data_IF_367877893628
#
_entry.id   IF_367877893628
#
_cell.length_a   1.000
_cell.length_b   1.000
_cell.length_c   1.000
_cell.angle_alpha   90.00
_cell.angle_beta   90.00
_cell.angle_gamma   90.00
#
_symmetry.space_group_name_H-M   'P 1'
#
loop_
_entity.id
_entity.type
_entity.pdbx_description
1 polymer ?
#
# COMPACT_ATOMS: atom_id res chain seq x y z
N UNK A 1 -19.62 26.73 28.29
CA UNK A 1 -19.28 25.77 29.09
C UNK A 1 -18.22 25.03 28.79
N UNK A 2 -16.93 24.31 29.47
CA UNK A 2 -16.02 23.77 29.32
C UNK A 2 -15.77 22.72 28.76
N UNK A 3 -15.61 21.81 27.62
CA UNK A 3 -15.92 20.54 27.24
C UNK A 3 -14.47 20.01 27.26
N UNK A 4 -14.85 18.55 27.28
CA UNK A 4 -13.79 17.34 27.92
C UNK A 4 -13.80 16.72 26.27
N UNK A 5 -12.66 16.58 26.03
CA UNK A 5 -11.96 16.09 24.73
C UNK A 5 -11.03 15.06 25.06
N UNK A 6 -11.35 13.48 24.94
CA UNK A 6 -10.63 12.49 24.88
C UNK A 6 -10.04 12.06 23.54
N UNK A 7 -8.34 11.46 23.73
CA UNK A 7 -7.66 11.48 23.27
C UNK A 7 -7.03 9.93 22.99
N UNK A 8 -6.39 9.28 22.56
CA UNK A 8 -5.36 7.91 23.20
C UNK A 8 -3.62 8.78 23.16
N UNK A 9 -3.87 9.49 22.61
CA UNK A 9 -2.02 9.69 23.17
C UNK A 9 -1.73 11.16 23.14
N UNK A 10 -0.74 11.19 24.10
CA UNK A 10 -0.09 12.98 24.79
C UNK A 10 0.09 13.57 22.85
N UNK A 11 0.54 12.89 21.70
CA UNK A 11 0.65 13.38 20.69
C UNK A 11 -0.15 14.25 20.11
N UNK A 12 -1.33 13.44 19.90
CA UNK A 12 -2.15 14.03 19.51
C UNK A 12 -2.90 15.54 20.01
N UNK A 13 -2.40 15.53 21.25
CA UNK A 13 -3.48 16.75 22.02
C UNK A 13 -2.31 17.64 22.27
N UNK A 14 -0.51 17.42 21.96
CA UNK A 14 -0.08 18.80 21.48
C UNK A 14 -0.45 19.51 20.10
N UNK A 15 -1.10 18.55 18.98
CA UNK A 15 -1.53 18.90 17.96
C UNK A 15 -2.61 19.53 18.05
N UNK A 16 -3.40 18.82 18.81
CA UNK A 16 -5.12 19.37 18.64
C UNK A 16 -5.30 20.79 19.26
N UNK A 17 -4.15 21.41 20.58
CA UNK A 17 -4.05 22.24 21.31
C UNK A 17 -3.85 23.27 20.41
N UNK A 18 -2.99 23.21 19.24
CA UNK A 18 -2.49 24.39 18.84
C UNK A 18 -3.59 24.54 17.29
N UNK A 19 -4.39 23.48 16.99
CA UNK A 19 -5.30 23.57 16.48
C UNK A 19 -6.85 24.31 17.50
N UNK A 20 -7.11 23.62 18.00
CA UNK A 20 -8.34 24.29 19.32
C UNK A 20 -7.86 25.28 19.83
N UNK A 21 -7.52 26.24 19.81
CA UNK A 21 -6.81 27.06 20.62
C UNK A 21 -7.32 28.53 19.37
N UNK A 22 -7.52 27.76 18.10
CA UNK A 22 -8.10 28.81 17.30
C UNK A 22 -9.92 28.90 17.10
N UNK A 23 -10.41 27.92 18.27
CA UNK A 23 -11.55 27.94 18.02
C UNK A 23 -12.24 28.88 19.36
N UNK A 24 -13.61 28.84 18.81
CA UNK A 24 -13.84 30.24 20.39
C UNK A 24 -14.58 29.25 21.00
N UNK A 25 -14.04 28.08 22.02
CA UNK A 25 -14.67 26.74 22.44
C UNK A 25 -13.84 26.46 23.49
N UNK A 26 -13.96 26.55 24.84
CA UNK A 26 -12.67 26.02 25.91
C UNK A 26 -12.94 24.12 26.01
N UNK A 27 -11.35 23.90 25.25
CA UNK A 27 -11.71 22.36 25.69
C UNK A 27 -10.74 22.38 26.39
N UNK A 28 -10.75 21.16 27.55
CA UNK A 28 -10.08 20.07 28.47
C UNK A 28 -9.37 19.27 27.06
N UNK A 29 -7.98 18.89 27.41
CA UNK A 29 -7.83 17.41 26.63
C UNK A 29 -7.28 16.29 27.29
N UNK A 30 -7.56 15.46 27.18
CA UNK A 30 -6.98 13.93 28.19
C UNK A 30 -6.59 13.31 27.56
N UNK A 31 -5.40 12.40 27.79
CA UNK A 31 -5.46 10.78 27.02
C UNK A 31 -5.42 9.91 27.77
N UNK A 32 -6.08 8.75 26.83
CA UNK A 32 -6.50 7.77 27.49
C UNK A 32 -4.96 6.28 27.91
N UNK A 33 -3.53 6.94 26.75
CA UNK A 33 -2.65 5.95 26.90
C UNK A 33 -3.09 4.91 26.04
N UNK A 34 -4.17 4.79 25.49
CA UNK A 34 -4.91 3.66 24.91
C UNK A 34 -5.94 2.44 25.59
N UNK A 35 -5.85 1.30 25.76
CA UNK A 35 -6.85 0.70 26.57
C UNK A 35 -6.96 0.87 28.12
N UNK A 36 -8.50 1.33 28.87
CA UNK A 36 -8.76 1.43 30.36
C UNK A 36 -8.81 0.05 30.22
N UNK A 37 -9.40 -0.96 30.23
CA UNK A 37 -9.95 -2.09 30.52
C UNK A 37 -9.29 -3.14 29.64
N UNK A 38 -9.03 -4.10 30.23
CA UNK A 38 -8.75 -5.38 28.99
C UNK A 38 -8.65 -6.89 29.62
N UNK A 39 -8.98 -7.83 29.00
CA UNK A 39 -8.69 -9.06 29.55
C UNK A 39 -8.02 -9.38 30.77
N UNK A 40 -8.16 -10.22 31.59
CA UNK A 40 -6.92 -10.49 32.82
C UNK A 40 -5.71 -11.42 31.93
N UNK A 41 -4.60 -10.94 32.68
CA UNK A 41 -3.45 -11.78 31.91
C UNK A 41 -3.52 -13.54 32.11
N UNK A 42 -3.54 -13.29 33.38
CA UNK A 42 -3.29 -14.82 34.47
C UNK A 42 -4.60 -15.79 34.13
N UNK A 43 -5.42 -15.38 33.37
CA UNK A 43 -6.48 -16.14 33.17
C UNK A 43 -7.61 -16.30 32.15
N UNK A 44 -8.35 -17.05 31.71
CA UNK A 44 -9.51 -16.97 29.92
C UNK A 44 -9.95 -15.67 30.22
N UNK A 45 -10.60 -15.50 31.26
CA UNK A 45 -11.16 -14.75 31.14
C UNK A 45 -12.61 -14.28 30.31
N UNK A 46 -12.65 -14.97 29.76
CA UNK A 46 -14.24 -15.42 28.97
C UNK A 46 -14.81 -16.64 29.54
N UNK A 47 -16.37 -16.65 29.42
CA UNK A 47 -16.74 -17.70 29.86
C UNK A 47 -17.17 -18.90 28.22
N UNK A 48 -16.61 -20.10 28.71
CA UNK A 48 -16.94 -20.81 27.71
C UNK A 48 -18.41 -21.16 26.45
N UNK A 49 -19.57 -21.10 27.94
CA UNK A 49 -20.61 -21.05 27.07
C UNK A 49 -21.36 -20.06 26.64
N UNK A 50 -21.28 -18.69 27.32
CA UNK A 50 -21.52 -17.19 27.12
C UNK A 50 -20.56 -16.96 25.73
N UNK A 51 -19.87 -16.89 25.59
CA UNK A 51 -18.40 -16.20 25.01
C UNK A 51 -18.41 -14.90 25.62
N UNK A 52 -18.88 -14.17 27.17
CA UNK A 52 -18.69 -13.15 27.33
C UNK A 52 -17.46 -12.99 28.24
N UNK A 53 -17.03 -11.81 27.48
CA UNK A 53 -15.69 -11.59 28.11
C UNK A 53 -15.69 -10.79 29.73
N UNK A 54 -14.81 -11.34 30.63
CA UNK A 54 -15.20 -11.09 31.68
C UNK A 54 -13.64 -9.42 31.40
N UNK A 55 -14.07 -8.38 31.52
CA UNK A 55 -13.14 -6.94 31.81
C UNK A 55 -12.41 -6.36 32.70
N UNK A 56 -11.11 -6.24 33.04
CA UNK A 56 -10.84 -5.72 34.34
C UNK A 56 -10.02 -4.23 34.07
N UNK A 57 -9.94 -3.13 34.88
CA UNK A 57 -9.70 -2.20 34.80
C UNK A 57 -7.99 -2.26 35.16
N UNK A 58 -7.18 -1.57 34.21
CA UNK A 58 -6.12 -1.75 34.25
C UNK A 58 -4.95 -1.00 35.21
N UNK A 59 -5.04 -1.52 35.92
CA UNK A 59 -3.72 -1.28 36.96
C UNK A 59 -3.21 0.01 36.49
N UNK A 60 -2.30 0.39 35.50
CA UNK A 60 -0.93 1.10 35.22
C UNK A 60 -2.24 2.35 34.74
N UNK A 61 -3.34 2.06 34.20
CA UNK A 61 -4.52 3.21 34.08
C UNK A 61 -5.59 4.01 35.16
N UNK A 62 -4.95 3.52 36.70
CA UNK A 62 -5.30 4.13 37.38
C UNK A 62 -5.42 5.71 37.48
N UNK A 63 -4.66 6.57 37.31
CA UNK A 63 -4.10 7.43 37.39
C UNK A 63 -5.08 8.24 36.59
N UNK A 64 -4.97 7.60 35.22
CA UNK A 64 -6.04 8.35 33.86
C UNK A 64 -7.83 7.95 34.32
N UNK A 65 -8.81 7.17 35.02
CA UNK A 65 -9.15 6.64 35.54
C UNK A 65 -9.98 7.91 37.07
N UNK A 66 -8.31 8.36 37.90
CA UNK A 66 -9.10 9.43 38.71
C UNK A 66 -9.22 10.57 37.85
N UNK A 67 -8.28 10.89 36.93
CA UNK A 67 -8.17 12.21 36.12
C UNK A 67 -9.84 12.82 35.25
N UNK A 68 -10.37 11.71 35.06
CA UNK A 68 -11.32 11.34 34.80
C UNK A 68 -12.62 11.49 35.10
N UNK A 69 -12.88 10.90 35.83
CA UNK A 69 -13.46 11.10 37.21
C UNK A 69 -13.61 12.69 38.00
N UNK A 70 -12.23 13.11 38.36
CA UNK A 70 -11.97 14.30 38.33
C UNK A 70 -12.59 15.49 37.32
N UNK A 71 -12.20 15.35 36.20
CA UNK A 71 -13.02 15.86 34.63
C UNK A 71 -14.12 16.50 34.68
N UNK A 72 -14.68 15.24 34.76
CA UNK A 72 -16.30 14.84 34.62
C UNK A 72 -16.93 15.57 35.49
N UNK A 73 -16.98 16.13 36.57
CA UNK A 73 -17.88 16.87 37.42
C UNK A 73 -17.96 18.26 36.95
N UNK A 74 -16.81 18.84 35.99
CA UNK A 74 -16.48 20.16 35.71
C UNK A 74 -16.77 20.40 34.26
N UNK A 75 -17.79 19.49 33.69
CA UNK A 75 -18.03 19.56 32.24
C UNK A 75 -19.17 18.89 31.96
N UNK A 76 -20.04 19.22 30.81
CA UNK A 76 -21.53 18.57 30.72
C UNK A 76 -21.49 17.57 29.26
N UNK A 77 -20.51 17.83 28.38
CA UNK A 77 -20.12 17.32 27.41
C UNK A 77 -18.67 16.74 27.33
N UNK A 78 -18.81 15.49 26.44
CA UNK A 78 -17.77 14.33 26.44
C UNK A 78 -17.11 14.39 24.90
N UNK A 79 -16.47 15.25 24.54
CA UNK A 79 -16.17 14.27 23.11
C UNK A 79 -14.68 13.17 22.68
N UNK A 80 -14.93 12.20 22.19
CA UNK A 80 -14.52 11.17 22.22
C UNK A 80 -13.84 11.10 20.87
N UNK A 81 -12.70 11.35 20.75
CA UNK A 81 -11.72 11.51 19.38
C UNK A 81 -10.18 10.47 19.80
N UNK A 82 -10.99 9.11 19.96
CA UNK A 82 -10.11 8.29 19.23
C UNK A 82 -9.85 7.73 17.77
N UNK A 83 -8.68 6.77 17.84
CA UNK A 83 -8.58 6.65 16.23
C UNK A 83 -9.75 6.24 15.39
N UNK A 84 -9.70 6.16 14.88
CA UNK A 84 -11.49 6.17 13.56
C UNK A 84 -11.40 4.57 13.46
N UNK A 85 -11.19 3.97 13.83
CA UNK A 85 -10.71 1.86 13.89
C UNK A 85 -11.60 1.39 15.01
N UNK A 86 -11.62 0.53 14.95
CA UNK A 86 -12.08 -0.28 16.14
C UNK A 86 -11.88 -0.63 17.50
N UNK A 87 -10.23 -0.52 17.66
CA UNK A 87 -9.71 -0.02 18.71
C UNK A 87 -10.10 1.31 19.60
N UNK A 88 -10.28 2.43 18.58
CA UNK A 88 -10.56 3.21 19.44
C UNK A 88 -12.12 3.70 19.57
N UNK A 89 -12.82 3.14 18.70
CA UNK A 89 -14.11 2.60 19.33
C UNK A 89 -13.99 2.13 20.69
N UNK A 90 -13.79 1.02 20.55
CA UNK A 90 -13.47 0.49 22.20
C UNK A 90 -12.95 1.57 23.37
N UNK A 91 -11.69 1.79 23.13
CA UNK A 91 -11.65 3.19 23.89
C UNK A 91 -12.53 3.41 24.05
N UNK A 92 -13.29 4.30 23.27
CA UNK A 92 -14.36 5.47 23.43
C UNK A 92 -15.51 4.85 24.36
N UNK A 93 -15.71 3.32 24.00
CA UNK A 93 -16.82 2.83 24.75
C UNK A 93 -16.62 2.60 26.38
N UNK A 94 -15.46 2.18 26.19
CA UNK A 94 -14.81 1.69 27.83
C UNK A 94 -15.35 3.23 28.68
N UNK A 95 -14.51 4.92 28.15
CA UNK A 95 -15.22 5.39 29.01
C UNK A 95 -15.64 6.13 28.80
N UNK A 96 -17.11 5.92 28.10
CA UNK A 96 -18.12 6.22 28.48
C UNK A 96 -18.78 5.89 29.53
N UNK A 97 -18.94 4.07 29.13
CA UNK A 97 -19.28 3.34 30.09
C UNK A 97 -18.62 3.44 31.81
N UNK A 98 -17.50 3.93 32.12
CA UNK A 98 -16.96 4.27 33.36
C UNK A 98 -17.68 5.17 33.32
N UNK A 99 -17.37 6.95 33.01
CA UNK A 99 -18.03 7.85 33.20
C UNK A 99 -19.71 7.94 33.53
N UNK A 100 -20.61 7.18 32.86
CA UNK A 100 -21.94 7.20 32.99
C UNK A 100 -22.46 6.50 34.31
N UNK A 101 -20.95 5.51 34.74
CA UNK A 101 -21.28 4.71 36.49
C UNK A 101 -20.79 6.13 37.29
N UNK A 102 -20.65 7.36 36.77
CA UNK A 102 -19.90 8.61 38.07
C UNK A 102 -20.73 9.42 37.92
N UNK A 103 -21.78 9.52 36.47
CA UNK A 103 -22.58 10.88 36.54
C UNK A 103 -23.13 10.57 34.94
N UNK A 104 -24.77 10.11 35.38
CA UNK A 104 -25.74 10.01 34.26
C UNK A 104 -25.97 11.04 33.13
N UNK A 105 -25.85 11.90 33.92
CA UNK A 105 -26.27 13.64 32.80
C UNK A 105 -25.19 14.11 31.43
N UNK A 106 -24.34 13.26 31.24
CA UNK A 106 -23.23 13.45 30.62
C UNK A 106 -23.57 13.04 29.25
N UNK A 107 -23.06 14.22 28.41
CA UNK A 107 -24.08 13.85 26.93
C UNK A 107 -22.19 13.26 26.19
N UNK A 108 -22.32 12.55 25.41
CA UNK A 108 -21.34 11.83 24.58
C UNK A 108 -21.37 12.30 22.88
N UNK A 109 -20.03 12.59 22.79
CA UNK A 109 -20.00 12.64 20.80
C UNK A 109 -18.32 12.35 20.53
N UNK A 110 -19.17 10.78 19.57
CA UNK A 110 -17.76 10.18 18.82
C UNK A 110 -17.50 11.43 17.63
N UNK A 111 -16.08 11.68 17.54
CA UNK A 111 -15.40 12.60 16.32
C UNK A 111 -14.67 11.28 16.01
N UNK A 112 -14.74 11.32 14.12
CA UNK A 112 -13.55 10.28 13.66
C UNK A 112 -12.84 11.38 12.67
N UNK A 113 -11.25 11.36 13.63
CA UNK A 113 -10.49 12.48 13.22
C UNK A 113 -9.79 11.43 11.86
N UNK A 114 -10.02 11.98 10.79
CA UNK A 114 -9.44 10.87 9.61
C UNK A 114 -8.09 11.84 9.33
N UNK A 115 -7.95 13.10 9.53
CA UNK A 115 -6.65 13.49 9.49
C UNK A 115 -6.87 14.84 11.18
N UNK A 116 -5.64 15.03 11.19
CA UNK A 116 -5.73 16.07 12.53
C UNK A 116 -5.06 17.28 12.27
N UNK A 117 -6.18 17.65 11.32
CA UNK A 117 -5.68 18.98 10.58
C UNK A 117 -6.54 20.39 11.25
N UNK A 118 -6.75 21.66 10.74
CA UNK A 118 -7.90 22.50 11.05
C UNK A 118 -9.22 22.24 10.34
N UNK A 119 -9.03 21.88 9.35
CA UNK A 119 -9.67 21.41 8.49
C UNK A 119 -10.83 19.85 8.82
N UNK A 120 -9.88 18.87 9.02
CA UNK A 120 -10.42 17.91 9.53
C UNK A 120 -10.88 17.88 10.86
N UNK A 121 -10.40 18.81 11.96
CA UNK A 121 -10.85 18.39 13.02
C UNK A 121 -12.68 19.63 13.08
N UNK A 122 -12.34 20.40 12.19
CA UNK A 122 -13.85 21.17 11.82
C UNK A 122 -14.87 20.48 11.36
N UNK A 123 -14.31 19.67 10.66
CA UNK A 123 -15.50 18.57 9.46
C UNK A 123 -15.71 17.73 10.80
N UNK A 124 -15.00 16.75 11.68
CA UNK A 124 -15.15 16.21 12.68
C UNK A 124 -16.64 16.69 13.59
N UNK A 125 -15.86 17.92 14.51
CA UNK A 125 -16.82 18.54 14.91
C UNK A 125 -18.44 19.22 14.44
N UNK A 126 -18.80 19.40 13.11
CA UNK A 126 -19.65 19.31 12.50
C UNK A 126 -20.23 17.87 12.28
N UNK A 127 -19.77 16.83 12.27
CA UNK A 127 -20.40 15.61 11.98
C UNK A 127 -19.91 14.99 13.03
N UNK A 128 -20.37 15.26 13.91
CA UNK A 128 -20.75 14.10 15.70
C UNK A 128 -21.65 12.63 15.44
N UNK A 129 -21.41 12.03 16.04
CA UNK A 129 -22.29 10.58 16.15
C UNK A 129 -22.21 10.47 17.62
N UNK A 130 -22.94 9.13 17.60
CA UNK A 130 -22.99 7.98 18.88
C UNK A 130 -21.48 7.08 18.63
N UNK A 131 -21.31 6.62 19.60
CA UNK A 131 -20.30 5.47 19.68
C UNK A 131 -21.30 4.18 18.64
N UNK A 132 -20.57 3.63 18.21
CA UNK A 132 -21.07 2.61 17.02
C UNK A 132 -20.84 1.32 17.92
N UNK A 133 -21.69 0.69 17.99
CA UNK A 133 -22.13 -0.50 18.75
C UNK A 133 -21.43 -1.61 18.03
N UNK A 134 -21.56 -1.26 16.77
CA UNK A 134 -21.45 -2.91 15.57
C UNK A 134 -20.06 -2.76 15.61
N UNK A 135 -19.26 -1.59 15.27
CA UNK A 135 -17.84 -1.42 15.18
C UNK A 135 -17.37 -2.05 17.26
N UNK A 136 -17.99 -1.69 18.12
CA UNK A 136 -17.63 -2.25 19.34
C UNK A 136 -17.46 -3.69 19.32
N UNK A 137 -18.99 -4.08 19.07
CA UNK A 137 -19.10 -5.65 18.93
C UNK A 137 -17.79 -6.54 17.98
N UNK A 138 -18.03 -6.06 17.35
CA UNK A 138 -16.46 -6.27 16.35
C UNK A 138 -15.61 -6.66 16.99
N UNK A 139 -14.75 -5.60 17.45
CA UNK A 139 -13.77 -5.19 18.54
C UNK A 139 -13.68 -6.74 19.64
N UNK A 140 -15.14 -6.65 20.40
CA UNK A 140 -15.17 -7.44 21.31
C UNK A 140 -14.86 -9.17 21.01
N UNK A 141 -15.11 -9.49 19.66
CA UNK A 141 -15.33 -10.49 18.87
C UNK A 141 -14.03 -11.23 18.55
N UNK A 142 -13.51 -10.18 17.96
CA UNK A 142 -12.04 -10.32 17.69
C UNK A 142 -11.48 -10.87 18.99
N UNK A 143 -11.38 -9.90 19.63
CA UNK A 143 -10.29 -10.04 21.01
C UNK A 143 -11.03 -10.80 21.93
N UNK A 144 -11.83 -11.66 22.06
CA UNK A 144 -12.59 -12.93 22.30
C UNK A 144 -12.19 -13.77 22.03
N UNK A 145 -12.18 -13.96 20.32
CA UNK A 145 -11.49 -15.18 19.30
C UNK A 145 -10.13 -15.31 19.54
N UNK A 146 -9.61 -14.37 19.50
CA UNK A 146 -7.44 -13.78 19.59
C UNK A 146 -7.47 -14.42 21.05
N UNK A 147 -7.98 -14.17 21.80
CA UNK A 147 -8.04 -14.92 23.51
C UNK A 147 -8.25 -16.22 23.49
N UNK A 148 -9.34 -17.15 23.13
CA UNK A 148 -9.74 -18.21 23.02
C UNK A 148 -8.51 -18.99 22.47
N UNK A 149 -7.81 -18.67 20.99
CA UNK A 149 -7.12 -19.68 20.33
C UNK A 149 -5.56 -19.58 21.48
N UNK A 150 -5.57 -18.18 21.74
CA UNK A 150 -4.01 -18.25 22.59
C UNK A 150 -3.95 -18.89 23.44
N UNK A 151 -5.26 -19.19 23.98
CA UNK A 151 -5.21 -19.64 25.44
C UNK A 151 -5.45 -21.00 25.74
N UNK A 152 -6.68 -21.75 24.73
CA UNK A 152 -7.04 -23.20 24.48
C UNK A 152 -5.65 -24.02 23.26
N UNK A 153 -5.47 -23.03 22.23
CA UNK A 153 -4.48 -23.92 21.61
C UNK A 153 -3.15 -23.85 21.72
N UNK A 154 -2.82 -22.53 21.54
CA UNK A 154 -1.08 -22.77 22.46
C UNK A 154 -0.73 -23.56 23.40
N UNK A 155 -1.11 -24.17 24.47
CA UNK A 155 -1.15 -24.73 25.52
C UNK A 155 -1.08 -26.27 25.17
N UNK A 156 -1.89 -26.61 24.13
CA UNK A 156 -2.13 -27.89 23.75
C UNK A 156 -1.05 -28.23 22.64
N UNK A 157 -0.32 -27.34 21.29
CA UNK A 157 0.10 -27.36 20.37
C UNK A 157 1.88 -27.38 21.53
N UNK A 158 1.88 -27.01 22.45
CA UNK A 158 3.27 -27.31 23.60
C UNK A 158 3.42 -28.10 24.19
N UNK A 159 2.56 -28.79 24.53
CA UNK A 159 2.23 -30.04 25.17
C UNK A 159 2.45 -31.27 23.87
N UNK A 160 2.07 -31.30 22.73
CA UNK A 160 1.95 -31.73 21.54
C UNK A 160 3.37 -32.20 20.68
N UNK A 161 4.15 -30.76 21.25
CA UNK A 161 5.79 -30.88 20.69
C UNK A 161 6.49 -30.78 21.50
N UNK A 162 6.45 -30.81 22.83
CA UNK A 162 7.08 -30.68 24.41
C UNK A 162 8.20 -29.42 23.71
N UNK A 163 7.68 -28.46 23.08
CA UNK A 163 8.07 -26.73 23.30
C UNK A 163 7.26 -26.11 23.86
N UNK A 164 7.74 -24.86 23.78
CA UNK A 164 6.99 -23.71 23.92
C UNK A 164 5.93 -22.97 22.79
N UNK A 165 5.56 -23.15 22.04
CA UNK A 165 5.17 -22.77 20.86
C UNK A 165 3.50 -22.09 21.24
N UNK A 166 3.05 -20.99 20.41
CA UNK A 166 1.92 -20.13 20.04
C UNK A 166 0.78 -20.85 19.00
N UNK A 167 -0.08 -20.44 18.89
CA UNK A 167 -1.29 -20.39 18.31
C UNK A 167 -2.11 -18.42 18.15
N UNK A 168 -2.47 -18.49 16.74
CA UNK A 168 -2.83 -16.72 17.16
C UNK A 168 -3.61 -16.79 15.69
N UNK A 169 -4.84 -16.45 15.82
CA UNK A 169 -5.57 -16.21 14.54
C UNK A 169 -5.16 -15.67 13.20
N UNK A 170 -4.41 -14.90 13.50
CA UNK A 170 -3.57 -14.29 12.44
C UNK A 170 -2.25 -14.74 11.68
N UNK A 171 -1.74 -15.13 12.92
CA UNK A 171 -0.10 -15.67 12.66
C UNK A 171 -0.28 -17.00 12.53
N UNK A 172 -0.90 -18.23 12.82
CA UNK A 172 -0.76 -19.60 12.21
C UNK A 172 -1.31 -19.46 11.03
N UNK A 173 -2.81 -19.25 10.31
CA UNK A 173 -2.88 -18.95 8.65
C UNK A 173 -1.48 -18.44 8.05
N UNK A 174 -1.33 -17.24 8.51
CA UNK A 174 0.66 -16.44 7.84
C UNK A 174 1.47 -17.61 7.72
N UNK A 175 1.58 -18.44 9.18
CA UNK A 175 2.87 -19.21 8.81
C UNK A 175 2.74 -20.64 7.74
N UNK A 176 0.99 -20.98 7.92
CA UNK A 176 0.28 -21.79 6.80
C UNK A 176 0.75 -21.36 5.68
N UNK A 177 0.47 -20.24 4.81
CA UNK A 177 0.78 -19.31 3.57
C UNK A 177 2.07 -19.81 3.21
N UNK A 178 3.18 -19.11 3.80
CA UNK A 178 4.32 -19.30 4.05
C UNK A 178 4.88 -20.84 3.74
N UNK A 179 4.78 -21.69 4.82
CA UNK A 179 4.91 -23.21 4.45
C UNK A 179 4.32 -23.69 3.29
N UNK A 180 3.28 -23.27 2.97
CA UNK A 180 2.88 -23.82 1.02
C UNK A 180 2.94 -23.54 0.27
N UNK A 181 4.11 -22.15 0.37
CA UNK A 181 4.48 -21.41 -0.43
C UNK A 181 6.17 -22.14 -0.73
N UNK A 182 6.51 -22.36 0.41
CA UNK A 182 8.04 -22.92 0.61
C UNK A 182 7.90 -24.67 0.14
N UNK A 183 7.12 -25.08 0.20
CA UNK A 183 6.53 -26.89 -0.36
C UNK A 183 6.79 -26.10 -2.04
N UNK A 184 5.70 -25.52 -2.49
CA UNK A 184 5.71 -24.97 -3.80
C UNK A 184 7.39 -24.77 -4.25
N UNK A 185 8.23 -24.38 -3.65
CA UNK A 185 9.37 -23.66 -3.93
C UNK A 185 10.31 -25.15 -4.28
N UNK A 186 10.38 -25.75 -2.91
CA UNK A 186 11.12 -27.44 -2.84
C UNK A 186 10.43 -28.03 -3.78
N UNK A 187 9.40 -28.15 -3.99
CA UNK A 187 9.07 -29.32 -5.25
C UNK A 187 9.11 -28.45 -6.76
N UNK A 188 9.51 -27.39 -6.70
CA UNK A 188 10.12 -26.72 -7.92
C UNK A 188 11.19 -27.51 -9.03
N UNK A 189 10.93 -27.74 -10.04
CA UNK A 189 12.02 -28.32 -10.99
C UNK A 189 12.21 -27.29 -12.04
N UNK A 190 13.22 -26.77 -12.31
CA UNK A 190 13.72 -25.90 -13.02
C UNK A 190 13.83 -26.88 -14.43
N UNK A 191 12.97 -26.18 -15.61
CA UNK A 191 12.94 -26.24 -17.16
C UNK A 191 14.32 -25.47 -17.26
N UNK A 192 15.17 -26.05 -18.84
CA UNK A 192 16.28 -25.49 -19.23
C UNK A 192 15.76 -25.52 -20.44
N UNK A 193 15.50 -24.55 -21.38
CA UNK A 193 15.08 -24.26 -22.59
C UNK A 193 16.25 -22.70 -22.89
N UNK A 194 16.10 -22.97 -24.41
CA UNK A 194 17.11 -22.11 -25.55
C UNK A 194 16.67 -21.08 -26.27
N UNK A 195 16.79 -19.82 -26.56
CA UNK A 195 16.39 -19.15 -27.00
C UNK A 195 17.20 -18.56 -28.27
N UNK A 196 16.48 -17.94 -29.61
CA UNK A 196 17.57 -17.81 -30.44
C UNK A 196 17.32 -16.27 -30.75
N UNK A 197 18.49 -15.30 -30.39
CA UNK A 197 18.30 -13.86 -30.18
C UNK A 197 19.56 -13.42 -32.09
N UNK A 198 18.92 -12.71 -32.61
CA UNK A 198 20.09 -12.20 -33.92
C UNK A 198 20.22 -10.71 -33.32
N UNK A 199 21.30 -10.06 -33.58
CA UNK A 199 21.96 -8.89 -33.41
C UNK A 199 22.06 -8.30 -34.28
N UNK A 200 21.33 -7.42 -35.19
CA UNK A 200 20.87 -6.20 -36.62
C UNK A 200 21.74 -5.16 -36.25
N UNK A 201 21.76 -4.66 -37.60
CA UNK A 201 22.21 -3.24 -37.84
C UNK A 201 20.98 -2.55 -38.72
N UNK A 202 20.71 -1.75 -38.77
CA UNK A 202 20.49 -0.81 -39.23
C UNK A 202 20.56 0.56 -39.18
N UNK A 203 21.17 1.33 -40.56
CA UNK A 203 21.76 2.75 -40.44
C UNK A 203 22.25 3.25 -39.51
N UNK A 204 23.17 2.10 -38.72
CA UNK A 204 24.00 2.22 -37.74
C UNK A 204 23.71 2.33 -36.16
N UNK A 205 22.33 1.74 -36.45
CA UNK A 205 21.72 1.73 -35.57
C UNK A 205 21.39 0.20 -34.82
N UNK A 206 22.18 -0.80 -34.01
CA UNK A 206 22.10 -1.94 -33.46
C UNK A 206 21.18 -1.77 -32.87
N UNK A 207 20.47 -3.34 -32.84
CA UNK A 207 19.64 -3.96 -31.91
C UNK A 207 19.04 -5.23 -31.97
N UNK A 208 18.14 -5.63 -31.32
CA UNK A 208 18.54 -7.42 -31.09
C UNK A 208 16.80 -7.93 -31.12
N UNK A 209 17.02 -9.14 -31.99
CA UNK A 209 15.75 -9.59 -32.06
C UNK A 209 15.48 -11.09 -31.79
N UNK A 210 14.65 -11.68 -31.39
CA UNK A 210 14.03 -12.84 -30.65
C UNK A 210 13.44 -13.73 -32.12
N UNK A 211 13.45 -14.81 -31.45
CA UNK A 211 12.84 -16.20 -32.92
C UNK A 211 11.76 -16.39 -31.80
N UNK A 212 10.41 -15.96 -32.65
CA UNK A 212 9.20 -16.46 -32.51
C UNK A 212 8.66 -17.63 -33.39
N UNK A 213 7.41 -18.37 -32.63
CA UNK A 213 6.78 -19.34 -33.62
C UNK A 213 5.16 -18.86 -33.63
N UNK A 214 4.67 -18.06 -34.69
CA UNK A 214 3.69 -17.79 -34.15
C UNK A 214 3.57 -16.05 -33.11
N UNK A 215 2.87 -16.15 -32.09
CA UNK A 215 2.73 -15.41 -31.27
C UNK A 215 3.40 -15.48 -30.04
N UNK A 216 4.11 -16.44 -30.10
CA UNK A 216 4.98 -16.53 -28.99
C UNK A 216 6.58 -17.07 -28.89
N UNK A 217 7.43 -16.69 -27.84
CA UNK A 217 8.83 -16.74 -28.08
C UNK A 217 8.97 -18.45 -28.41
N UNK A 218 9.81 -18.67 -29.62
CA UNK A 218 10.05 -19.86 -29.85
C UNK A 218 10.96 -20.52 -28.64
N UNK A 219 10.81 -21.63 -27.80
CA UNK A 219 11.86 -22.05 -27.52
C UNK A 219 12.30 -23.71 -27.26
N UNK A 220 13.60 -24.25 -27.66
CA UNK A 220 14.46 -25.29 -27.95
C UNK A 220 14.78 -26.02 -26.42
N UNK A 221 14.90 -27.47 -26.86
CA UNK A 221 15.19 -28.14 -25.56
C UNK A 221 16.69 -28.18 -25.43
N UNK A 222 17.08 -27.71 -26.78
CA UNK A 222 18.88 -28.02 -26.78
C UNK A 222 19.52 -26.81 -27.64
N UNK A 223 20.55 -26.71 -27.44
CA UNK A 223 21.36 -25.42 -28.11
C UNK A 223 21.90 -25.62 -29.63
N UNK A 224 21.85 -26.87 -29.66
CA UNK A 224 22.59 -27.85 -31.24
C UNK A 224 21.01 -27.66 -32.01
N UNK A 225 19.64 -27.80 -31.81
CA UNK A 225 18.77 -27.25 -32.30
C UNK A 225 18.78 -25.81 -33.10
N UNK A 226 18.74 -24.74 -32.05
CA UNK A 226 18.77 -23.89 -32.63
C UNK A 226 20.41 -22.77 -33.39
N UNK A 227 21.37 -23.63 -33.35
CA UNK A 227 22.26 -23.82 -33.72
C UNK A 227 22.07 -23.87 -35.55
N UNK A 228 21.45 -25.03 -35.52
CA UNK A 228 21.33 -25.76 -36.89
C UNK A 228 19.84 -25.15 -37.80
N UNK A 229 19.10 -24.69 -36.67
CA UNK A 229 17.98 -23.73 -36.91
C UNK A 229 18.87 -22.53 -38.15
N UNK A 230 19.92 -21.58 -36.98
CA UNK A 230 19.86 -20.74 -37.72
C UNK A 230 20.97 -21.61 -39.14
N UNK A 231 21.70 -22.03 -38.97
CA UNK A 231 22.76 -22.22 -40.47
C UNK A 231 21.62 -22.34 -41.68
N UNK A 232 20.23 -23.10 -41.41
CA UNK A 232 19.39 -23.57 -42.33
C UNK A 232 18.73 -22.63 -42.70
N UNK A 233 18.50 -21.63 -41.93
CA UNK A 233 17.28 -20.50 -42.45
C UNK A 233 17.91 -18.95 -42.15
N UNK A 234 18.59 -18.96 -41.54
CA UNK A 234 19.24 -17.58 -41.36
C UNK A 234 21.10 -17.27 -41.89
N UNK A 235 21.75 -18.16 -41.87
CA UNK A 235 23.04 -17.46 -42.51
C UNK A 235 23.13 -17.61 -43.85
N UNK A 236 23.98 -17.19 -44.23
CA UNK A 236 23.76 -16.41 -45.70
C UNK A 236 22.79 -16.04 -46.17
N UNK A 237 20.99 -15.78 -45.67
CA UNK A 237 19.74 -15.54 -45.96
C UNK A 237 20.09 -13.83 -46.24
N UNK A 238 19.47 -13.20 -46.79
CA UNK A 238 18.70 -12.48 -46.84
C UNK A 238 17.92 -11.82 -45.74
N UNK A 239 17.77 -10.60 -44.45
CA UNK A 239 17.13 -10.68 -43.63
C UNK A 239 16.26 -9.18 -43.60
N UNK A 240 14.73 -9.07 -44.31
CA UNK A 240 14.41 -8.26 -44.22
C UNK A 240 13.15 -7.80 -42.85
N UNK A 241 12.69 -6.54 -42.93
CA UNK A 241 11.47 -6.12 -42.15
C UNK A 241 10.35 -6.44 -43.20
N UNK A 242 9.71 -7.56 -42.31
CA UNK A 242 8.00 -7.63 -43.17
C UNK A 242 6.96 -6.87 -42.76
N UNK A 243 6.86 -6.82 -41.63
CA UNK A 243 6.14 -5.60 -40.83
C UNK A 243 6.15 -4.57 -39.65
N UNK A 244 5.92 -4.00 -39.90
CA UNK A 244 6.08 -2.73 -38.70
C UNK A 244 4.93 -2.34 -37.74
N UNK A 245 4.67 -2.32 -36.99
CA UNK A 245 3.42 -1.96 -36.48
C UNK A 245 3.96 -1.28 -34.52
N UNK A 246 3.79 0.38 -35.21
CA UNK A 246 3.72 1.20 -34.14
C UNK A 246 2.22 1.46 -33.33
N UNK A 247 2.29 1.48 -31.93
CA UNK A 247 1.05 1.96 -31.07
C UNK A 247 1.74 2.66 -29.97
N UNK A 248 0.99 3.28 -29.66
CA UNK A 248 1.09 4.76 -28.19
C UNK A 248 -0.07 3.82 -27.14
N UNK A 249 1.15 3.03 -26.06
CA UNK A 249 0.62 2.69 -25.32
C UNK A 249 0.71 3.73 -23.63
N UNK A 250 -0.08 3.48 -23.46
CA UNK A 250 -0.27 4.38 -21.80
C UNK A 250 -0.15 3.76 -20.64
N UNK A 251 1.33 3.85 -19.58
CA UNK A 251 1.00 2.97 -18.37
C UNK A 251 0.27 4.04 -16.77
N UNK A 252 -0.34 3.51 -16.65
CA UNK A 252 -1.02 3.84 -16.30
C UNK A 252 -0.39 4.30 -14.35
N UNK A 253 -0.40 5.09 -13.91
CA UNK A 253 0.22 5.57 -12.48
C UNK A 253 -0.19 4.84 -11.43
N UNK A 254 0.67 3.97 -10.28
CA UNK A 254 0.04 3.53 -9.41
C UNK A 254 -0.62 4.05 -7.92
N UNK A 255 -1.41 3.56 -7.63
CA UNK A 255 -2.77 4.05 -6.46
C UNK A 255 -1.94 4.70 -5.46
N UNK A 256 -3.08 5.29 -4.88
CA UNK A 256 -2.22 6.02 -3.54
C UNK A 256 -2.60 4.34 -2.52
N UNK A 257 -1.14 5.01 -1.42
CA UNK A 257 -1.13 4.20 -0.23
C UNK A 257 -2.45 3.84 0.73
N UNK A 258 -2.59 1.82 0.76
CA UNK A 258 -3.01 2.03 1.78
C UNK A 258 -1.87 1.17 2.55
N UNK A 259 -2.37 0.78 3.57
CA UNK A 259 -1.71 -0.06 5.10
C UNK A 259 -0.45 -1.02 4.06
N UNK A 260 -1.16 -2.17 3.72
CA UNK A 260 -0.17 -3.35 3.00
C UNK A 260 0.99 -2.63 2.13
N UNK A 261 0.26 -1.81 1.32
CA UNK A 261 1.69 -1.49 0.03
C UNK A 261 2.27 -0.68 0.17
N UNK A 262 1.90 0.30 1.30
CA UNK A 262 2.62 0.95 2.16
C UNK A 262 4.38 0.37 2.88
N UNK A 263 3.84 -0.62 3.63
CA UNK A 263 4.45 -1.61 4.18
C UNK A 263 5.75 -1.94 3.65
N UNK A 264 4.87 -2.56 2.33
CA UNK A 264 5.87 -2.70 1.45
C UNK A 264 6.81 -2.08 0.69
N UNK A 265 6.27 -0.68 0.21
CA UNK A 265 7.09 0.31 -0.31
C UNK A 265 8.49 0.27 0.49
N UNK A 266 8.39 0.76 1.42
CA UNK A 266 8.78 1.19 2.99
C UNK A 266 9.77 -0.12 3.29
N UNK A 267 9.36 -1.09 3.19
CA UNK A 267 10.53 -2.35 3.21
C UNK A 267 11.47 -2.48 1.67
N UNK A 268 10.86 -2.35 0.60
CA UNK A 268 11.43 -2.39 -0.31
C UNK A 268 12.62 -1.46 -0.49
N UNK A 269 11.80 -0.21 -0.01
CA UNK A 269 13.06 1.24 -0.55
C UNK A 269 14.02 1.38 0.84
N UNK A 270 13.96 1.25 2.03
CA UNK A 270 13.93 1.97 3.38
C UNK A 270 14.83 0.82 3.74
N UNK A 271 14.36 -0.86 3.75
CA UNK A 271 14.39 -2.18 4.34
C UNK A 271 13.81 -1.47 6.00
N UNK A 272 12.75 -1.00 5.62
CA UNK A 272 11.93 -0.87 7.01
C UNK A 272 11.24 -1.67 7.48
N UNK A 273 10.93 -2.29 8.65
CA UNK A 273 10.17 -3.29 9.20
C UNK A 273 8.84 -3.27 9.08
N UNK A 274 7.80 -3.84 9.29
CA UNK A 274 6.21 -3.38 9.16
C UNK A 274 6.28 -2.85 10.54
N UNK A 275 6.90 -3.33 11.47
CA UNK A 275 6.11 -2.47 12.77
C UNK A 275 6.90 -1.26 12.98
N UNK A 276 7.93 -0.72 12.40
CA UNK A 276 8.67 0.27 12.29
C UNK A 276 7.84 0.97 11.10
N UNK A 277 7.98 1.07 9.88
CA UNK A 277 7.00 1.48 9.16
C UNK A 277 5.49 2.17 10.00
N UNK A 278 4.60 0.86 10.20
CA UNK A 278 3.48 1.45 11.50
C UNK A 278 3.75 2.73 12.52
N UNK A 279 4.89 2.09 13.15
CA UNK A 279 5.45 3.55 14.35
C UNK A 279 5.14 4.79 13.24
N UNK A 280 6.29 4.98 12.51
CA UNK A 280 6.32 6.26 11.95
C UNK A 280 5.54 6.69 10.88
N UNK A 281 4.45 5.83 10.59
CA UNK A 281 3.28 6.06 10.00
C UNK A 281 1.82 7.16 11.09
N UNK A 282 2.13 6.04 12.45
CA UNK A 282 1.42 6.60 13.62
C UNK A 282 1.93 8.22 13.76
N UNK A 283 2.81 8.21 13.82
CA UNK A 283 3.79 9.76 14.85
C UNK A 283 3.25 10.43 13.55
N UNK A 284 3.30 10.40 12.37
CA UNK A 284 3.14 11.14 11.18
C UNK A 284 1.57 11.98 10.70
N UNK A 285 0.92 11.00 11.37
CA UNK A 285 -0.35 11.10 11.29
C UNK A 285 -1.15 11.68 12.92
N UNK A 286 -0.40 11.90 14.15
CA UNK A 286 -0.69 11.98 14.82
C UNK A 286 -0.17 13.70 14.97
N UNK A 287 0.99 14.16 14.29
CA UNK A 287 1.18 15.04 14.35
C UNK A 287 1.07 15.66 12.77
N UNK A 288 -0.23 15.29 12.39
CA UNK A 288 -1.09 15.85 11.05
C UNK A 288 -0.48 16.29 10.24
N UNK A 289 0.41 15.27 9.50
CA UNK A 289 0.81 15.24 8.40
C UNK A 289 0.47 14.51 7.14
N UNK A 290 0.32 13.30 7.73
CA UNK A 290 -0.80 12.12 6.89
C UNK A 290 -2.38 11.58 7.47
N UNK A 291 -2.88 11.33 6.79
CA UNK A 291 -4.27 10.80 6.54
C UNK A 291 -4.12 9.37 7.36
N UNK A 292 -5.37 9.51 8.47
CA UNK A 292 -4.85 8.03 8.64
C UNK A 292 -4.77 6.99 8.54
N UNK A 293 -3.32 5.89 8.86
CA UNK A 293 -2.76 4.82 8.49
C UNK A 293 -2.91 3.77 7.84
N UNK A 294 -4.10 3.27 9.27
CA UNK A 294 -4.66 1.68 9.19
C UNK A 294 -6.13 2.30 8.31
N UNK A 295 -5.59 1.95 7.37
CA UNK A 295 -6.29 1.48 5.97
C UNK A 295 -6.47 0.96 4.70
N UNK A 296 -7.63 -0.08 4.41
CA UNK A 296 -7.26 -0.60 3.35
C UNK A 296 -8.03 -0.33 1.51
N UNK A 297 -8.31 1.55 2.12
CA UNK A 297 -8.54 2.37 0.92
C UNK A 297 -7.82 2.76 0.20
N UNK A 298 -7.87 2.67 -1.15
CA UNK A 298 -7.29 4.09 -1.77
C UNK A 298 -7.76 4.95 -2.75
N UNK A 299 -9.36 5.37 -2.36
CA UNK A 299 -9.82 6.25 -2.22
C UNK A 299 -9.50 7.47 -1.84
N UNK A 300 -9.33 8.68 -2.90
CA UNK A 300 -9.12 10.01 -2.29
C UNK A 300 -10.43 11.03 -2.24
N UNK A 301 -10.52 12.00 -1.40
CA UNK A 301 -11.59 12.88 -0.96
C UNK A 301 -11.45 13.64 -2.40
N UNK A 302 -13.00 14.41 -2.65
CA UNK A 302 -12.87 15.63 -4.16
C UNK A 302 -11.60 16.67 -3.20
N UNK A 303 -11.84 17.05 -2.14
CA UNK A 303 -11.10 18.13 -1.95
C UNK A 303 -9.21 17.90 -1.88
N UNK A 304 -8.93 16.56 -1.33
CA UNK A 304 -7.65 16.05 -1.62
C UNK A 304 -7.39 16.50 -3.06
N UNK A 305 -8.31 15.55 -3.85
CA UNK A 305 -8.03 15.41 -5.63
C UNK A 305 -7.68 17.02 -5.82
N UNK A 306 -8.73 18.13 -5.32
CA UNK A 306 -8.73 19.28 -5.68
C UNK A 306 -6.93 20.23 -5.18
N UNK A 307 -6.89 19.38 -4.25
CA UNK A 307 -5.11 19.95 -3.79
C UNK A 307 -4.43 19.27 -4.80
N UNK A 308 -4.38 18.51 -5.06
CA UNK A 308 -3.24 17.70 -5.50
C UNK A 308 -3.60 18.08 -7.31
N UNK A 309 -4.95 18.70 -7.97
CA UNK A 309 -4.31 18.87 -9.32
C UNK A 309 -3.76 20.28 -9.65
N UNK A 310 -4.58 21.18 -8.62
CA UNK A 310 -4.07 22.52 -8.03
C UNK A 310 -2.55 22.80 -8.38
N UNK A 311 -1.82 21.71 -6.98
CA UNK A 311 -0.39 21.56 -7.47
C UNK A 311 0.10 20.90 -8.21
N UNK A 312 -0.04 20.14 -9.31
CA UNK A 312 0.37 19.74 -10.15
C UNK A 312 0.05 20.76 -11.05
N UNK A 313 -0.77 21.70 -11.62
CA UNK A 313 -0.91 22.58 -12.35
C UNK A 313 0.12 23.63 -12.23
N UNK A 314 0.58 24.23 -10.72
CA UNK A 314 1.46 24.91 -10.72
C UNK A 314 3.16 24.37 -10.82
N UNK A 315 2.67 23.48 -10.43
CA UNK A 315 4.55 23.03 -10.16
C UNK A 315 5.35 22.00 -11.49
N UNK A 316 4.19 21.37 -12.09
CA UNK A 316 4.44 20.42 -13.38
C UNK A 316 3.57 20.98 -15.03
N UNK A 317 2.55 21.56 -14.78
CA UNK A 317 1.66 21.98 -15.93
C UNK A 317 0.49 21.61 -16.08
N UNK A 318 -0.38 22.18 -16.85
CA UNK A 318 -1.61 21.13 -16.70
C UNK A 318 -1.56 19.91 -17.51
N UNK A 319 -0.97 19.36 -18.44
CA UNK A 319 -0.79 18.09 -19.72
C UNK A 319 -0.29 17.15 -18.71
N UNK A 320 0.23 17.56 -17.24
CA UNK A 320 0.19 16.58 -16.45
C UNK A 320 -0.93 16.37 -15.18
N UNK A 321 -2.14 17.01 -15.13
CA UNK A 321 -2.95 16.65 -14.65
C UNK A 321 -3.70 15.43 -14.95
N UNK A 322 -3.78 14.04 -13.75
CA UNK A 322 -4.60 12.96 -14.03
C UNK A 322 -5.98 13.17 -14.67
N UNK A 323 -6.60 12.95 -15.45
CA UNK A 323 -8.00 12.63 -15.87
C UNK A 323 -8.35 11.80 -14.60
N UNK A 324 -10.11 12.26 -14.06
CA UNK A 324 -10.75 11.68 -12.53
C UNK A 324 -10.87 10.25 -13.25
N UNK A 325 -9.82 9.67 -12.84
CA UNK A 325 -10.37 7.65 -13.25
C UNK A 325 -11.45 7.65 -11.92
N UNK A 326 -12.52 6.87 -12.23
CA UNK A 326 -13.60 6.31 -11.40
C UNK A 326 -12.43 4.80 -11.00
N UNK A 327 -12.12 4.90 -10.11
CA UNK A 327 -11.51 3.74 -9.67
C UNK A 327 -12.63 2.65 -9.18
N UNK A 328 -12.57 1.45 -9.17
CA UNK A 328 -13.64 0.87 -8.67
C UNK A 328 -13.22 0.13 -7.49
N UNK A 329 -14.34 0.33 -6.27
CA UNK A 329 -14.76 0.25 -5.30
C UNK A 329 -14.78 -1.48 -5.01
N UNK A 330 -13.53 -1.39 -3.96
CA UNK A 330 -13.85 -2.98 -3.77
C UNK A 330 -14.84 -2.74 -2.95
N UNK A 331 -15.77 -4.27 -3.42
CA UNK A 331 -17.30 -4.81 -2.22
C UNK A 331 -16.84 -4.87 -0.89
N UNK A 332 -15.60 -4.71 -0.02
CA UNK A 332 -15.67 -5.32 0.93
C UNK A 332 -14.72 -4.37 1.57
N UNK A 333 -14.43 -2.96 1.25
CA UNK A 333 -13.41 -1.90 2.27
C UNK A 333 -14.09 -1.37 3.18
N UNK A 334 -13.82 -1.13 4.35
CA UNK A 334 -14.61 -0.31 5.29
C UNK A 334 -14.41 1.08 4.50
N UNK A 335 -15.58 1.65 4.40
CA UNK A 335 -15.72 2.73 3.11
C UNK A 335 -15.84 3.58 3.35
N UNK A 336 -15.35 4.02 5.06
CA UNK A 336 -15.25 4.91 5.94
C UNK A 336 -14.04 5.93 5.89
N UNK A 337 -12.60 5.57 5.42
CA UNK A 337 -11.14 5.78 5.48
C UNK A 337 -11.23 5.89 4.00
N UNK A 338 -10.01 7.51 3.84
CA UNK A 338 -9.28 7.31 2.76
C UNK A 338 -8.03 6.96 2.64
N UNK A 339 -7.35 7.00 1.17
CA UNK A 339 -6.32 6.50 1.42
C UNK A 339 -4.72 6.71 2.23
N UNK A 340 -4.14 6.68 2.46
CA UNK A 340 -2.75 7.15 3.26
C UNK A 340 -2.31 8.40 2.60
N UNK A 341 -2.31 9.61 2.24
CA UNK A 341 -1.90 10.65 1.75
C UNK A 341 -1.60 11.70 2.49
N UNK A 342 -0.50 13.00 2.12
CA UNK A 342 -0.01 14.05 2.77
C UNK A 342 -1.54 15.17 3.13
N UNK A 343 -1.32 15.36 4.28
CA UNK A 343 -2.85 16.43 4.65
C UNK A 343 -2.22 18.20 3.78
N UNK A 344 -1.02 18.28 3.33
CA UNK A 344 -0.55 19.68 2.96
C UNK A 344 0.64 18.91 1.82
N UNK A 345 0.67 19.62 0.76
CA UNK A 345 1.38 18.99 -0.53
C UNK A 345 2.66 20.13 -0.28
N UNK A 346 2.29 21.49 0.07
CA UNK A 346 3.52 22.44 0.49
C UNK A 346 4.34 22.07 1.53
N UNK A 347 4.01 21.05 2.52
CA UNK A 347 5.07 20.48 3.27
C UNK A 347 6.11 19.44 2.48
N UNK A 348 7.06 19.35 2.59
CA UNK A 348 8.29 19.19 1.85
C UNK A 348 8.75 17.70 2.93
N UNK A 349 8.38 17.78 4.35
CA UNK A 349 9.08 16.67 5.15
C UNK A 349 10.69 17.30 6.10
N UNK A 350 11.26 18.36 5.30
CA UNK A 350 12.54 18.58 6.17
C UNK A 350 12.63 19.12 7.12
N UNK A 351 11.75 19.52 7.81
CA UNK A 351 11.77 19.33 9.51
C UNK A 351 11.54 18.12 10.59
N UNK A 352 10.96 16.95 9.92
CA UNK A 352 11.06 15.79 10.11
C UNK A 352 12.25 15.17 10.42
N UNK A 353 12.52 14.46 11.31
CA UNK A 353 13.30 13.56 11.75
C UNK A 353 13.61 12.41 10.62
N UNK A 354 14.69 11.89 9.64
CA UNK A 354 15.16 11.19 8.74
C UNK A 354 14.44 10.21 8.36
N UNK A 355 13.96 9.12 9.50
CA UNK A 355 13.12 8.02 9.10
C UNK A 355 11.73 8.57 9.16
N UNK A 356 11.39 9.73 9.44
CA UNK A 356 9.98 10.62 9.36
C UNK A 356 9.78 10.74 8.01
N UNK A 357 11.05 11.56 8.02
CA UNK A 357 11.30 12.43 6.79
C UNK A 357 11.01 11.29 5.24
N UNK A 358 11.80 10.70 4.73
CA UNK A 358 11.84 9.38 3.92
C UNK A 358 10.79 8.63 3.40
N UNK A 359 9.81 7.82 5.11
CA UNK A 359 8.74 7.61 5.02
C UNK A 359 7.28 8.85 4.28
N UNK A 360 7.41 10.10 4.81
CA UNK A 360 6.45 11.03 4.74
C UNK A 360 7.08 11.01 2.73
N UNK A 361 8.00 11.38 2.75
CA UNK A 361 8.27 11.57 1.36
C UNK A 361 7.39 10.43 0.11
N UNK A 362 7.87 9.19 0.83
CA UNK A 362 7.60 8.20 -0.10
C UNK A 362 5.95 8.20 -0.01
N UNK A 363 4.94 8.87 1.02
CA UNK A 363 3.47 8.67 1.15
C UNK A 363 3.45 10.33 -0.13
N UNK A 364 4.02 10.84 0.10
CA UNK A 364 3.99 12.29 -1.00
C UNK A 364 3.96 12.06 -2.02
N UNK A 365 5.19 11.04 -2.44
CA UNK A 365 5.64 11.27 -3.60
C UNK A 365 4.41 10.06 -4.71
N UNK A 366 4.13 9.17 -3.89
CA UNK A 366 3.29 8.30 -4.25
C UNK A 366 1.58 8.95 -4.10
N UNK A 367 1.30 9.17 -3.53
CA UNK A 367 -0.33 10.62 -3.52
C UNK A 367 -0.44 11.00 -4.50
N UNK A 368 0.88 12.11 -4.81
CA UNK A 368 1.28 12.98 -5.98
C UNK A 368 1.04 12.43 -7.42
N UNK A 369 1.77 11.28 -7.31
CA UNK A 369 1.81 10.79 -8.33
C UNK A 369 0.20 9.77 -9.01
N UNK A 370 -0.14 9.31 -7.85
CA UNK A 370 -1.77 8.61 -8.61
C UNK A 370 -2.44 9.67 -8.98
N UNK A 371 -2.50 11.03 -8.75
CA UNK A 371 -3.64 11.97 -9.02
C UNK A 371 -2.76 13.08 -10.73
N UNK A 372 -1.25 12.16 -11.11
CA UNK A 372 -0.97 12.74 -12.19
C UNK A 372 -1.55 11.84 -13.62
N UNK A 373 -0.89 12.37 -14.50
CA UNK A 373 -1.35 11.85 -15.74
C UNK A 373 -0.64 10.26 -15.89
N UNK A 374 -1.23 9.31 -16.94
CA UNK A 374 -0.37 8.30 -17.24
C UNK A 374 0.96 8.67 -18.33
N UNK A 375 1.99 7.76 -18.02
CA UNK A 375 3.13 7.58 -19.08
C UNK A 375 2.51 7.13 -20.15
N UNK A 376 3.20 8.16 -21.61
CA UNK A 376 2.66 7.41 -22.80
C UNK A 376 3.84 7.16 -23.37
N UNK A 377 3.95 5.98 -24.51
CA UNK A 377 5.35 5.36 -24.88
C UNK A 377 4.90 4.81 -26.33
N UNK A 378 5.89 5.00 -27.26
CA UNK A 378 5.27 4.31 -28.42
C UNK A 378 6.29 2.68 -28.16
N UNK A 379 5.25 2.28 -28.71
CA UNK A 379 5.69 0.96 -28.66
C UNK A 379 6.02 0.41 -30.56
N UNK A 380 7.02 0.13 -30.72
CA UNK A 380 7.72 -0.36 -31.87
C UNK A 380 7.68 -1.71 -31.97
N UNK A 381 6.94 -2.73 -32.77
CA UNK A 381 7.25 -3.81 -33.25
C UNK A 381 7.61 -4.34 -34.52
N UNK A 382 8.91 -4.59 -34.71
CA UNK A 382 8.66 -5.61 -35.84
C UNK A 382 9.22 -6.78 -36.47
N UNK A 383 8.69 -7.15 -37.33
CA UNK A 383 8.65 -8.69 -37.67
C UNK A 383 9.37 -8.68 -38.69
N UNK A 384 10.88 -10.01 -38.36
CA UNK A 384 12.21 -9.56 -39.43
C UNK A 384 11.91 -11.09 -39.75
N UNK A 385 12.24 -11.16 -41.12
CA UNK A 385 12.03 -12.56 -41.80
C UNK A 385 13.36 -12.74 -42.63
N UNK A 386 13.29 -13.69 -43.16
CA UNK A 386 14.22 -14.13 -44.32
C UNK A 386 13.67 -15.13 -45.41
N UNK A 387 13.80 -15.51 -46.47
CA UNK A 387 13.29 -15.94 -48.01
C UNK A 387 12.98 -17.57 -47.14
N UNK A 388 13.93 -18.26 -46.33
CA UNK A 388 13.87 -19.90 -46.08
C UNK A 388 13.03 -19.87 -44.56
N UNK A 389 12.33 -18.67 -44.50
CA UNK A 389 11.93 -18.79 -42.88
C UNK A 389 10.10 -19.19 -43.47
N UNK A 390 9.91 -20.45 -42.84
CA UNK A 390 8.13 -20.85 -43.15
C UNK A 390 7.59 -19.43 -42.43
N UNK A 391 6.28 -19.52 -42.91
CA UNK A 391 5.12 -18.46 -42.09
C UNK A 391 4.70 -18.70 -40.46
N UNK A 392 5.35 -19.74 -40.32
CA UNK A 392 5.29 -19.97 -38.74
C UNK A 392 6.43 -19.29 -37.62
N UNK A 393 7.30 -19.24 -38.49
CA UNK A 393 8.53 -18.85 -37.29
C UNK A 393 9.06 -17.13 -38.01
N UNK A 394 8.84 -16.19 -37.13
CA UNK A 394 9.62 -14.70 -38.05
C UNK A 394 10.62 -14.45 -36.09
N UNK A 395 11.66 -13.78 -36.44
CA UNK A 395 12.39 -12.79 -35.44
C UNK A 395 11.22 -11.36 -35.31
N UNK A 396 11.02 -11.23 -33.75
CA UNK A 396 9.84 -10.29 -33.51
C UNK A 396 11.35 -9.39 -32.34
N UNK A 397 11.15 -7.88 -33.14
CA UNK A 397 11.99 -6.73 -32.39
C UNK A 397 10.87 -5.86 -31.55
N UNK A 398 11.14 -5.75 -30.52
CA UNK A 398 10.07 -4.95 -29.62
C UNK A 398 10.74 -4.01 -29.02
N UNK A 399 11.02 -2.63 -29.22
CA UNK A 399 10.94 -1.32 -28.44
C UNK A 399 10.17 -0.39 -27.99
N UNK A 400 10.26 0.52 -27.24
CA UNK A 400 9.67 1.45 -26.26
C UNK A 400 10.34 2.69 -25.89
N UNK A 401 9.81 3.60 -26.65
CA UNK A 401 10.65 4.96 -26.22
C UNK A 401 9.22 5.84 -25.92
N UNK A 402 9.53 6.33 -24.87
CA UNK A 402 9.10 7.44 -23.91
C UNK A 402 8.58 8.43 -24.88
N UNK A 403 7.47 8.73 -25.10
CA UNK A 403 6.69 9.92 -25.65
C UNK A 403 6.49 11.01 -24.38
N UNK A 404 5.86 10.91 -23.19
CA UNK A 404 5.51 11.48 -22.47
C UNK A 404 5.74 10.98 -21.12
N UNK A 405 6.23 11.57 -20.29
CA UNK A 405 6.43 11.15 -18.45
C UNK A 405 5.83 10.55 -17.93
N UNK A 406 4.70 11.69 -17.79
CA UNK A 406 3.19 11.71 -16.89
C UNK A 406 4.07 11.72 -15.27
N UNK A 407 3.38 10.62 -14.68
CA UNK A 407 3.56 10.55 -13.18
C UNK A 407 4.91 10.15 -13.06
N UNK A 408 5.44 9.69 -13.89
CA UNK A 408 7.09 8.84 -13.92
C UNK A 408 7.98 10.78 -13.77
N UNK A 409 7.58 11.68 -14.12
CA UNK A 409 8.80 12.70 -13.97
C UNK A 409 8.83 13.22 -12.12
N UNK A 410 7.92 12.24 -11.29
CA UNK A 410 8.00 12.31 -9.71
C UNK A 410 9.56 11.52 -9.58
N UNK A 411 9.77 10.33 -10.10
CA UNK A 411 10.60 9.51 -10.20
C UNK A 411 11.51 8.96 -11.21
N UNK A 412 11.92 10.17 -12.10
CA UNK A 412 13.03 10.04 -13.38
C UNK A 412 14.48 10.49 -12.31
N UNK A 413 15.36 9.09 -12.57
CA UNK A 413 16.62 9.82 -13.01
C UNK A 413 16.24 9.14 -14.55
N UNK A 414 16.18 10.45 -15.34
CA UNK A 414 16.32 9.89 -16.99
C UNK A 414 16.99 9.34 -16.94
N UNK A 415 16.28 7.80 -17.17
CA UNK A 415 17.73 6.98 -18.22
C UNK A 415 17.55 7.35 -19.29
N UNK A 416 18.42 7.67 -20.49
CA UNK A 416 18.97 7.64 -21.49
C UNK A 416 17.43 7.13 -22.44
N UNK A 417 17.20 7.77 -23.34
CA UNK A 417 15.85 6.99 -24.19
C UNK A 417 16.09 5.75 -24.99
N UNK A 418 15.88 4.81 -24.78
CA UNK A 418 16.33 3.27 -25.78
C UNK A 418 15.80 4.03 -26.97
N UNK A 419 17.20 4.18 -27.73
CA UNK A 419 17.24 3.99 -29.32
C UNK A 419 16.61 2.95 -29.94
N UNK A 420 15.52 3.17 -30.60
CA UNK A 420 14.56 2.65 -31.64
C UNK A 420 15.15 2.42 -33.31
N UNK A 421 15.33 1.76 -33.78
CA UNK A 421 15.44 1.93 -35.09
C UNK A 421 14.57 2.15 -35.83
N UNK A 422 15.15 3.29 -36.88
CA UNK A 422 13.94 3.60 -37.86
C UNK A 422 13.15 2.64 -39.32
N UNK A 423 12.62 1.62 -38.65
CA UNK A 423 12.10 0.45 -39.50
C UNK A 423 10.91 0.73 -40.51
N UNK A 424 11.05 0.03 -41.59
CA UNK A 424 10.30 0.15 -42.59
C UNK A 424 9.82 -1.01 -43.10
N UNK A 425 8.68 -1.53 -43.06
CA UNK A 425 8.18 -2.53 -44.45
C UNK A 425 8.80 -2.62 -45.40
N UNK A 426 9.61 -4.01 -46.13
CA UNK A 426 10.58 -4.12 -47.09
C UNK A 426 11.77 -3.84 -46.66
N UNK A 427 12.58 -3.17 -45.67
CA UNK A 427 13.61 -2.69 -45.55
C UNK A 427 14.62 -4.06 -45.00
N UNK A 428 16.07 -4.04 -45.67
CA UNK A 428 17.14 -4.56 -45.66
C UNK A 428 17.98 -4.73 -44.14
N UNK A 429 18.60 -5.77 -43.79
CA UNK A 429 18.87 -5.51 -42.58
C UNK A 429 20.16 -6.46 -42.22
N UNK A 430 20.95 -5.46 -41.72
CA UNK A 430 22.63 -6.60 -41.74
C UNK A 430 22.56 -7.31 -40.41
N UNK A 431 23.11 -8.62 -40.67
CA UNK A 431 23.19 -9.52 -39.46
C UNK A 431 24.95 -9.15 -38.84
N UNK A 432 24.95 -8.68 -37.69
CA UNK A 432 25.95 -8.60 -37.02
C UNK A 432 26.75 -9.75 -35.84
N UNK A 433 25.22 -11.03 -35.63
CA UNK A 433 25.83 -11.85 -34.95
C UNK A 433 24.52 -12.81 -34.53
N UNK A 434 24.92 -13.84 -33.84
CA UNK A 434 23.38 -14.38 -33.02
C UNK A 434 23.94 -14.86 -31.85
N UNK A 435 23.23 -15.20 -30.70
CA UNK A 435 23.16 -15.73 -29.76
C UNK A 435 22.23 -16.96 -29.19
N UNK A 436 22.47 -18.26 -28.62
CA UNK A 436 21.97 -18.80 -27.93
C UNK A 436 21.95 -18.65 -26.60
N UNK A 437 20.22 -17.88 -25.99
CA UNK A 437 20.52 -17.85 -24.62
C UNK A 437 20.02 -19.01 -24.07
N UNK A 438 20.24 -19.24 -22.88
CA UNK A 438 19.93 -20.49 -21.77
C UNK A 438 18.49 -19.23 -20.60
N UNK A 439 17.61 -20.01 -20.99
CA UNK A 439 16.49 -19.54 -20.27
C UNK A 439 16.24 -20.75 -19.01
N UNK A 440 15.94 -20.64 -17.61
CA UNK A 440 15.78 -21.29 -16.56
C UNK A 440 14.66 -21.09 -16.13
N UNK A 441 13.73 -21.70 -15.77
CA UNK A 441 12.39 -21.48 -14.89
C UNK A 441 13.02 -21.30 -13.26
N UNK A 442 12.32 -20.11 -13.28
CA UNK A 442 12.73 -20.11 -11.55
C UNK A 442 11.32 -20.47 -10.67
N UNK A 443 11.81 -20.74 -9.47
CA UNK A 443 10.63 -21.03 -8.52
C UNK A 443 9.86 -20.13 -7.96
N UNK A 444 8.46 -20.27 -7.40
CA UNK A 444 7.33 -18.81 -7.03
C UNK A 444 8.24 -18.14 -6.20
N UNK A 445 8.38 -16.76 -6.39
CA UNK A 445 8.87 -15.79 -4.88
C UNK A 445 7.76 -16.24 -4.22
#
# INVERSE_FOLDING_TARGET
>A
MTKLFIVESPTKIKTLKKILSSFKKSFILLPTYGHIKDLPKNSLGVDLKTLEPKFIYLRSKYKVLKELKRLSSKVSEVYLATDPDREGEAISYYVKEYLLKQRKDLVFYRLDLREITPLGVKTALNNLREVDEKLYESFLARRVLDRLIGYLVSPYLSRAFNQALSAGRVQSPALRLIVEREREIEDFKPEITYGLILTLEQNGTTFTCELFKKKFPYRAKTKEELEEFFKRYVEGRRLYVEKVETKKIKEAPPPPFKTSTLIEAAGKAFGFSAKETMFLAQRLYEQGYITYHRTDSTRVSPLAKKMAELYIKTHFGEEYCGQTRRRRVQKFTQDAHEAIRPTNLEITGESLPQKERLLYQLIWSRFLASEMSSAVYLQVKAEIKTEALTQHFSFIFSGKKLLFPGFKRLFSEEKDPAVIPDLKDGMDLILLGYEVEKHETKPPS
#
